data_IF_342268566689
#
_entry.id   IF_342268566689
#
_cell.length_a   1.000
_cell.length_b   1.000
_cell.length_c   1.000
_cell.angle_alpha   90.00
_cell.angle_beta   90.00
_cell.angle_gamma   90.00
#
_symmetry.space_group_name_H-M   'P 1'
#
loop_
_entity.id
_entity.type
_entity.pdbx_description
1 polymer ?
#
# COMPACT_ATOMS: atom_id res chain seq x y z
N UNK A 1 -16.54 -6.74 -21.90
CA UNK A 1 -17.52 -6.33 -20.84
C UNK A 1 -18.23 -7.42 -19.94
N UNK A 2 -17.53 -7.81 -18.84
CA UNK A 2 -18.39 -8.50 -18.11
C UNK A 2 -20.11 -8.46 -17.89
N UNK A 3 -20.83 -9.63 -17.68
CA UNK A 3 -22.19 -9.78 -17.32
C UNK A 3 -22.54 -8.83 -16.42
N UNK A 4 -21.32 -8.84 -15.32
CA UNK A 4 -21.71 -8.47 -14.25
C UNK A 4 -20.74 -7.62 -13.47
N UNK A 5 -20.86 -6.36 -14.80
CA UNK A 5 -20.24 -5.36 -14.15
C UNK A 5 -20.55 -4.07 -13.47
N UNK A 6 -20.26 -3.58 -12.58
CA UNK A 6 -21.18 -2.68 -11.68
C UNK A 6 -21.33 -1.47 -12.35
N UNK A 7 -20.76 -1.18 -13.02
CA UNK A 7 -21.21 -0.02 -13.79
C UNK A 7 -22.41 0.08 -14.83
N UNK A 8 -22.73 -1.41 -15.01
CA UNK A 8 -23.76 -1.86 -15.97
C UNK A 8 -25.39 -1.47 -14.78
N UNK A 9 -24.95 -1.31 -13.43
CA UNK A 9 -26.08 -1.60 -12.56
C UNK A 9 -26.48 -0.08 -11.99
N UNK A 10 -25.84 0.89 -12.71
CA UNK A 10 -25.88 2.18 -12.43
C UNK A 10 -26.67 3.39 -13.14
N UNK A 11 -27.71 3.75 -12.60
CA UNK A 11 -28.55 4.98 -13.32
C UNK A 11 -28.22 5.51 -13.99
N UNK A 12 -28.68 6.54 -14.89
CA UNK A 12 -28.09 7.42 -16.15
C UNK A 12 -27.53 8.89 -15.28
N UNK A 13 -28.68 8.82 -13.75
CA UNK A 13 -27.95 10.30 -13.28
C UNK A 13 -26.78 9.74 -12.70
N UNK A 14 -26.47 8.43 -12.06
CA UNK A 14 -25.17 8.00 -11.27
C UNK A 14 -23.99 8.04 -12.07
N UNK A 15 -23.94 7.53 -13.40
CA UNK A 15 -23.03 7.59 -14.85
C UNK A 15 -22.86 8.93 -14.54
N UNK A 16 -23.96 9.82 -14.63
CA UNK A 16 -23.11 11.37 -14.73
C UNK A 16 -22.43 11.56 -13.71
N UNK A 17 -22.65 11.85 -12.46
CA UNK A 17 -21.80 11.99 -11.39
C UNK A 17 -20.22 11.38 -11.25
N UNK A 18 -21.01 9.97 -12.15
CA UNK A 18 -19.22 9.23 -11.66
C UNK A 18 -18.51 9.63 -12.57
N UNK A 19 -18.91 10.08 -13.78
CA UNK A 19 -18.18 10.65 -15.30
C UNK A 19 -17.58 12.54 -15.23
N UNK A 20 -18.06 12.97 -13.99
CA UNK A 20 -17.67 13.99 -13.48
C UNK A 20 -17.04 14.30 -12.28
N UNK A 21 -16.65 13.10 -11.85
CA UNK A 21 -15.63 12.56 -10.78
C UNK A 21 -14.40 12.55 -10.89
N UNK A 22 -13.77 12.40 -9.77
CA UNK A 22 -12.25 12.45 -9.89
C UNK A 22 -11.58 11.00 -10.06
N UNK A 23 -12.91 10.06 -10.15
CA UNK A 23 -12.35 8.62 -10.69
C UNK A 23 -12.39 8.54 -12.23
N UNK A 24 -13.38 9.09 -13.04
CA UNK A 24 -13.40 9.41 -14.71
C UNK A 24 -11.91 9.88 -14.57
N UNK A 25 -11.59 11.06 -14.25
CA UNK A 25 -10.10 11.61 -14.60
C UNK A 25 -9.06 10.82 -13.92
N UNK A 26 -8.98 10.08 -13.17
CA UNK A 26 -7.89 8.83 -13.00
C UNK A 26 -7.88 7.89 -13.74
N UNK A 27 -9.40 7.50 -14.18
CA UNK A 27 -9.05 6.35 -15.26
C UNK A 27 -8.87 6.57 -16.28
N UNK A 28 -9.13 7.88 -17.16
CA UNK A 28 -8.82 8.22 -18.31
C UNK A 28 -7.71 8.55 -18.31
N UNK A 29 -6.66 9.27 -17.37
CA UNK A 29 -5.54 10.32 -17.53
C UNK A 29 -4.74 10.22 -16.28
N UNK A 30 -4.87 8.82 -15.77
CA UNK A 30 -3.54 8.54 -14.40
C UNK A 30 -3.25 6.77 -14.56
N UNK A 31 -4.11 6.10 -14.71
CA UNK A 31 -3.97 4.74 -14.99
C UNK A 31 -3.78 4.00 -15.92
N UNK A 32 -3.75 4.39 -17.11
CA UNK A 32 -3.40 4.15 -18.66
C UNK A 32 -1.89 4.31 -18.66
N UNK A 33 -1.42 5.60 -17.96
CA UNK A 33 0.06 6.06 -17.94
C UNK A 33 0.85 4.74 -17.25
N UNK A 34 0.65 4.08 -16.29
CA UNK A 34 1.34 3.32 -15.45
C UNK A 34 2.18 2.61 -16.34
N UNK A 35 3.10 2.62 -16.39
CA UNK A 35 3.69 1.44 -17.19
C UNK A 35 4.42 0.29 -16.46
N UNK A 36 3.22 -0.81 -16.58
CA UNK A 36 3.71 -2.19 -16.07
C UNK A 36 5.00 -2.73 -16.64
N UNK A 37 5.38 -2.70 -17.31
CA UNK A 37 7.00 -3.58 -17.97
C UNK A 37 8.28 -2.99 -17.09
N UNK A 38 7.98 -1.38 -16.79
CA UNK A 38 8.85 -0.74 -15.45
C UNK A 38 8.67 -1.82 -14.17
N UNK A 39 7.62 -2.63 -13.66
CA UNK A 39 7.68 -3.55 -12.56
C UNK A 39 8.09 -5.10 -13.16
N UNK A 40 8.30 -5.47 -14.50
CA UNK A 40 8.16 -6.77 -15.03
C UNK A 40 9.57 -7.44 -14.41
N UNK A 41 10.76 -6.79 -14.00
CA UNK A 41 11.60 -7.51 -13.08
C UNK A 41 11.24 -7.35 -11.72
N UNK A 42 9.94 -7.26 -11.22
CA UNK A 42 9.76 -7.63 -9.49
C UNK A 42 9.34 -9.09 -9.75
N UNK A 43 8.64 -9.34 -10.65
CA UNK A 43 7.71 -10.88 -11.18
C UNK A 43 8.56 -12.25 -10.96
N UNK A 44 8.44 -13.41 -10.86
CA UNK A 44 8.94 -14.49 -11.08
C UNK A 44 8.78 -15.15 -12.17
N UNK A 45 10.35 -15.55 -13.09
CA UNK A 45 9.73 -15.96 -14.25
C UNK A 45 9.71 -17.32 -14.20
N UNK A 46 9.28 -17.71 -12.79
CA UNK A 46 9.03 -19.58 -12.84
C UNK A 46 7.40 -19.45 -12.94
N UNK A 47 7.41 -20.96 -14.21
CA UNK A 47 5.81 -20.86 -15.06
C UNK A 47 5.10 -21.94 -13.65
N UNK A 48 5.64 -21.51 -12.69
CA UNK A 48 4.45 -22.77 -11.55
C UNK A 48 3.92 -21.77 -10.51
N UNK A 49 4.18 -20.46 -10.96
CA UNK A 49 3.59 -18.95 -10.04
C UNK A 49 2.36 -18.74 -10.26
N UNK A 50 1.26 -18.37 -9.59
CA UNK A 50 0.28 -17.91 -10.11
C UNK A 50 0.41 -16.73 -11.09
N UNK A 51 -0.53 -16.72 -11.93
CA UNK A 51 -0.32 -15.31 -12.94
C UNK A 51 -0.51 -14.19 -11.99
N UNK A 52 0.67 -12.98 -12.15
CA UNK A 52 0.71 -11.85 -11.43
C UNK A 52 -0.86 -11.45 -11.88
N UNK A 53 -0.77 -10.49 -10.70
CA UNK A 53 -2.27 -9.36 -10.62
C UNK A 53 -1.35 -8.08 -11.40
N UNK A 54 -2.10 -7.63 -12.36
CA UNK A 54 -1.67 -6.08 -12.92
C UNK A 54 -1.37 -5.33 -11.85
N UNK A 55 0.32 -4.61 -12.14
CA UNK A 55 0.73 -4.18 -11.02
C UNK A 55 0.27 -2.47 -11.23
N UNK A 56 -0.17 -1.91 -12.29
CA UNK A 56 -1.17 -0.67 -12.16
C UNK A 56 -2.34 -0.32 -11.28
N UNK A 57 -2.65 -1.80 -11.36
CA UNK A 57 -3.92 -2.16 -9.64
C UNK A 57 -3.05 -1.80 -7.98
N UNK A 58 -1.88 -2.30 -8.51
CA UNK A 58 -1.31 -1.90 -6.76
C UNK A 58 -0.73 -0.62 -6.54
N UNK A 59 -0.16 -0.06 -7.77
CA UNK A 59 0.59 1.15 -8.24
C UNK A 59 -0.59 2.33 -8.17
N UNK A 60 -1.79 2.00 -8.33
CA UNK A 60 -2.78 2.94 -8.92
C UNK A 60 -3.44 3.31 -7.25
N UNK A 61 -3.58 2.08 -6.89
CA UNK A 61 -4.15 2.00 -5.43
C UNK A 61 -2.92 2.98 -4.58
N UNK A 62 -1.86 2.51 -4.90
CA UNK A 62 -1.33 3.69 -3.70
C UNK A 62 -1.14 4.66 -3.68
N UNK A 63 -1.43 5.29 -5.29
CA UNK A 63 -1.42 6.77 -5.61
C UNK A 63 -3.04 7.38 -4.84
N UNK A 64 -3.71 6.92 -5.30
CA UNK A 64 -5.30 6.85 -4.52
C UNK A 64 -4.61 7.05 -2.66
N UNK A 65 -4.53 5.90 -1.82
CA UNK A 65 -3.99 6.05 -1.22
C UNK A 65 -3.54 7.20 -0.35
N UNK A 66 -2.48 7.96 -1.28
CA UNK A 66 -1.94 9.01 -0.66
C UNK A 66 -2.54 9.97 -1.34
N UNK A 67 -3.37 10.31 -2.39
CA UNK A 67 -4.31 11.51 -2.46
C UNK A 67 -5.32 11.76 -1.66
N UNK A 68 -5.95 10.39 -0.67
CA UNK A 68 -6.73 10.96 -0.19
C UNK A 68 -6.19 10.24 1.51
N UNK A 69 -4.88 10.20 2.00
CA UNK A 69 -4.14 10.26 2.94
C UNK A 69 -4.53 9.25 3.87
N UNK A 70 -4.81 7.76 2.76
CA UNK A 70 -5.32 7.18 3.93
C UNK A 70 -4.60 5.98 4.33
N UNK A 71 -4.76 5.01 5.44
CA UNK A 71 -4.47 3.59 5.47
C UNK A 71 -4.41 2.33 4.40
N UNK A 72 -3.81 1.79 4.01
CA UNK A 72 -4.13 0.48 3.45
C UNK A 72 -5.13 -0.23 3.57
N UNK A 73 -5.84 -0.42 4.59
CA UNK A 73 -6.90 -0.91 5.23
C UNK A 73 -8.08 0.18 4.53
N UNK A 74 -7.76 1.37 4.58
CA UNK A 74 -8.88 2.17 4.60
C UNK A 74 -9.03 2.28 2.76
N UNK A 75 -8.09 2.04 2.25
CA UNK A 75 -7.58 2.10 0.69
C UNK A 75 -8.64 0.89 0.15
N UNK A 76 -7.76 -0.30 0.81
CA UNK A 76 -8.77 -1.66 0.40
C UNK A 76 -10.01 -1.80 0.60
N UNK A 77 -10.59 -1.25 1.80
CA UNK A 77 -12.35 -1.17 2.03
C UNK A 77 -12.77 -0.33 0.65
N UNK A 78 -11.73 1.30 0.45
CA UNK A 78 -12.63 1.77 -0.77
C UNK A 78 -12.67 1.24 -2.06
N UNK A 79 -11.72 0.66 -2.32
CA UNK A 79 -11.19 -0.70 -3.43
C UNK A 79 -12.60 -1.78 -3.49
N UNK A 80 -13.08 -2.26 -2.51
CA UNK A 80 -14.33 -3.47 -2.38
C UNK A 80 -15.46 -2.18 -2.76
N UNK A 81 -16.11 -1.31 -1.76
CA UNK A 81 -16.66 -1.04 -1.54
C UNK A 81 -17.22 0.72 -2.38
N UNK A 82 -16.34 0.98 -3.13
CA UNK A 82 -16.51 2.78 -3.41
C UNK A 82 -15.96 1.75 -4.81
N UNK A 83 -17.43 2.30 -5.95
CA UNK A 83 -17.26 1.76 -7.39
C UNK A 83 -16.47 2.95 -8.18
N UNK A 84 -16.29 4.22 -7.18
CA UNK A 84 -15.25 5.20 -7.88
C UNK A 84 -13.63 4.70 -7.99
N UNK A 85 -13.29 3.99 -7.02
CA UNK A 85 -12.17 3.27 -6.70
C UNK A 85 -12.08 2.19 -7.83
N UNK A 86 -12.83 1.50 -7.70
CA UNK A 86 -12.94 -0.17 -8.99
C UNK A 86 -13.24 0.67 -10.24
N UNK A 87 -13.93 2.04 -10.97
CA UNK A 87 -13.68 2.81 -12.09
C UNK A 87 -12.66 2.77 -12.33
N UNK A 88 -11.80 3.88 -11.26
CA UNK A 88 -10.63 4.31 -11.33
C UNK A 88 -9.60 3.70 -12.01
N UNK A 89 -9.79 2.31 -11.20
CA UNK A 89 -8.72 1.07 -11.36
C UNK A 89 -8.81 0.46 -12.73
N UNK A 90 -10.16 0.44 -13.27
CA UNK A 90 -10.46 -0.44 -14.41
C UNK A 90 -10.99 -1.63 -14.11
N UNK A 91 -11.66 -1.65 -12.32
CA UNK A 91 -11.36 -3.26 -11.94
C UNK A 91 -13.13 -3.49 -11.99
N UNK A 92 -13.68 -2.62 -12.50
CA UNK A 92 -15.83 -3.18 -12.16
C UNK A 92 -16.23 -4.29 -12.61
N UNK A 93 -15.27 -4.82 -13.80
CA UNK A 93 -15.58 -5.84 -14.34
C UNK A 93 -15.04 -7.23 -13.48
N UNK A 94 -14.45 -7.29 -12.50
CA UNK A 94 -13.62 -8.21 -11.54
C UNK A 94 -14.28 -8.80 -10.78
N UNK A 95 -15.02 -10.27 -10.55
CA UNK A 95 -15.18 -10.84 -9.60
C UNK A 95 -15.50 -10.70 -7.76
N UNK A 96 -13.75 -10.92 -7.91
CA UNK A 96 -13.13 -10.15 -6.77
C UNK A 96 -12.24 -9.09 -7.29
N UNK A 97 -11.82 -8.41 -6.12
CA UNK A 97 -10.54 -7.18 -6.38
C UNK A 97 -9.48 -7.88 -6.44
N UNK A 98 -8.42 -7.48 -7.29
CA UNK A 98 -7.15 -8.07 -7.61
C UNK A 98 -6.70 -8.02 -6.52
N UNK A 99 -6.48 -6.99 -5.34
CA UNK A 99 -6.02 -6.77 -4.62
C UNK A 99 -5.86 -7.10 -3.42
N UNK A 100 -5.03 -7.75 -2.40
CA UNK A 100 -5.30 -8.11 -0.88
C UNK A 100 -4.51 -7.19 -0.03
N UNK A 101 -4.53 -6.92 1.11
CA UNK A 101 -3.67 -6.74 2.12
C UNK A 101 -2.34 -7.21 2.02
N UNK A 102 -1.88 -8.58 1.49
CA UNK A 102 -0.78 -9.40 1.36
C UNK A 102 0.03 -9.10 0.22
N UNK A 103 -1.15 -9.02 -0.96
CA UNK A 103 -0.46 -8.23 -2.04
C UNK A 103 0.00 -7.18 -2.17
N UNK A 104 -0.14 -5.88 -1.51
CA UNK A 104 0.05 -4.54 -1.02
C UNK A 104 1.61 -4.93 -0.57
N UNK A 105 1.52 -5.73 0.55
CA UNK A 105 2.73 -6.01 1.70
C UNK A 105 3.81 -6.07 0.68
N UNK A 106 3.35 -7.59 -0.24
CA UNK A 106 4.71 -7.93 -1.06
C UNK A 106 5.11 -6.91 -2.01
N UNK A 107 4.26 -6.29 -2.94
CA UNK A 107 4.66 -5.21 -3.99
C UNK A 107 5.73 -4.29 -3.30
N UNK A 108 5.38 -3.91 -2.36
CA UNK A 108 5.97 -2.72 -1.57
C UNK A 108 7.51 -3.37 -0.73
N UNK A 109 7.46 -4.87 -0.43
CA UNK A 109 9.16 -5.43 -0.07
C UNK A 109 9.49 -5.69 -1.35
N UNK A 110 8.79 -5.71 -2.50
CA UNK A 110 9.52 -6.32 -3.53
C UNK A 110 10.55 -5.14 -4.17
N UNK A 111 9.69 -3.74 -4.68
CA UNK A 111 10.21 -2.38 -4.86
C UNK A 111 10.96 -2.22 -3.84
N UNK A 112 11.14 -2.52 -2.41
CA UNK A 112 12.02 -1.52 -1.72
C UNK A 112 13.53 -2.77 -1.44
N UNK A 113 12.90 -3.79 -1.62
CA UNK A 113 14.65 -4.67 -2.04
C UNK A 113 15.28 -4.31 -2.79
N UNK A 114 14.53 -4.43 -4.32
CA UNK A 114 15.53 -3.91 -5.71
C UNK A 114 16.21 -2.79 -5.43
N UNK A 115 15.50 -1.57 -4.83
CA UNK A 115 16.35 -0.46 -4.45
C UNK A 115 17.37 -0.80 -3.64
N UNK A 116 17.16 -1.76 -2.35
CA UNK A 116 18.25 -1.85 -1.81
C UNK A 116 19.31 -2.59 -2.65
N UNK A 117 19.31 -3.42 -3.37
CA UNK A 117 20.36 -4.18 -4.22
C UNK A 117 20.47 -3.49 -5.82
N UNK A 118 19.98 -2.69 -5.78
CA UNK A 118 20.15 -2.15 -7.68
C UNK A 118 20.25 -0.37 -7.23
N UNK A 119 20.07 0.22 -5.79
CA UNK A 119 20.37 1.41 -5.71
C UNK A 119 19.00 2.75 -7.12
N UNK A 120 18.56 1.32 -7.63
CA UNK A 120 16.96 1.91 -8.46
C UNK A 120 15.84 1.55 -8.06
N UNK A 121 14.94 3.48 -8.08
CA UNK A 121 14.08 3.46 -6.65
C UNK A 121 12.72 3.43 -8.29
N UNK A 122 12.07 2.23 -8.19
CA UNK A 122 10.81 1.75 -9.50
C UNK A 122 9.88 2.91 -9.22
N UNK A 123 9.28 3.25 -8.27
CA UNK A 123 8.47 3.65 -7.69
C UNK A 123 8.69 5.34 -7.82
N UNK A 124 9.55 6.13 -7.56
CA UNK A 124 10.23 7.26 -8.06
C UNK A 124 10.52 7.47 -9.54
N UNK A 125 10.90 6.62 -10.26
CA UNK A 125 11.15 6.52 -11.45
C UNK A 125 9.79 6.87 -12.37
N UNK A 126 8.78 5.74 -12.20
CA UNK A 126 7.44 6.23 -12.87
C UNK A 126 7.10 7.82 -12.46
N UNK A 127 7.07 7.56 -11.10
CA UNK A 127 6.07 9.28 -10.79
C UNK A 127 7.22 10.23 -11.81
N UNK A 128 8.29 10.24 -11.51
CA UNK A 128 9.20 11.34 -12.15
C UNK A 128 9.25 11.29 -13.88
N UNK A 129 8.93 9.76 -14.75
CA UNK A 129 8.58 10.09 -15.93
C UNK A 129 7.62 10.47 -16.17
N UNK A 130 6.44 10.17 -15.33
CA UNK A 130 5.11 10.82 -16.01
C UNK A 130 4.25 12.13 -15.22
N UNK A 131 5.68 12.86 -14.24
CA UNK A 131 5.51 14.13 -13.69
C UNK A 131 4.15 15.15 -14.19
N UNK A 132 4.64 15.68 -14.87
CA UNK A 132 4.19 16.65 -15.91
C UNK A 132 2.40 16.20 -16.18
N UNK A 133 2.26 14.94 -15.90
CA UNK A 133 1.20 14.62 -16.39
C UNK A 133 0.36 14.40 -15.11
N UNK A 134 0.66 14.01 -14.08
CA UNK A 134 0.02 13.86 -12.71
C UNK A 134 -0.03 15.14 -12.46
N UNK A 135 0.94 16.57 -12.33
CA UNK A 135 0.33 17.90 -12.11
C UNK A 135 -0.63 18.37 -12.57
N UNK A 136 -0.79 17.91 -13.91
CA UNK A 136 -1.62 18.44 -14.92
C UNK A 136 -3.24 18.25 -14.82
N UNK A 137 -2.85 17.01 -13.86
CA UNK A 137 -4.18 16.27 -13.80
C UNK A 137 -4.96 16.80 -12.96
N UNK A 138 -3.85 16.58 -11.88
CA UNK A 138 -3.95 17.00 -10.19
C UNK A 138 -4.82 18.60 -9.77
N UNK A 139 -4.14 19.57 -10.34
CA UNK A 139 -4.20 20.56 -10.50
C UNK A 139 -6.08 21.14 -10.81
N UNK A 140 -7.14 19.93 -11.56
CA UNK A 140 -7.85 20.82 -12.54
C UNK A 140 -9.20 20.20 -11.24
N UNK A 141 -8.93 19.08 -10.07
CA UNK A 141 -9.60 18.76 -9.27
C UNK A 141 -9.55 19.80 -7.82
N UNK A 142 -8.80 20.42 -8.12
CA UNK A 142 -8.97 21.16 -6.59
C UNK A 142 -7.80 20.69 -5.54
N UNK A 143 -7.37 19.85 -6.03
CA UNK A 143 -6.40 19.24 -5.07
C UNK A 143 -4.99 19.87 -5.65
N UNK A 144 -4.90 20.34 -4.96
CA UNK A 144 -2.97 21.04 -5.44
C UNK A 144 -2.23 19.62 -4.60
N UNK A 145 -2.12 18.68 -4.98
CA UNK A 145 -0.98 17.54 -5.21
C UNK A 145 0.11 18.25 -5.60
N UNK A 146 1.35 18.98 -4.87
CA UNK A 146 2.21 18.68 -5.38
C UNK A 146 2.46 17.77 -5.37
N UNK A 147 3.96 17.46 -6.52
CA UNK A 147 4.40 15.90 -6.69
C UNK A 147 5.75 15.42 -6.03
N UNK A 148 6.09 16.61 -5.62
CA UNK A 148 7.00 16.25 -4.17
C UNK A 148 6.53 15.81 -3.07
N UNK A 149 4.79 16.15 -3.21
CA UNK A 149 4.56 15.36 -2.05
C UNK A 149 3.81 13.81 -2.41
N UNK A 150 3.74 13.21 -3.57
CA UNK A 150 3.31 11.96 -3.85
C UNK A 150 4.80 11.45 -3.53
N UNK A 151 4.37 11.17 -1.94
CA UNK A 151 5.88 9.98 -0.98
C UNK A 151 5.25 8.60 -1.23
N UNK A 152 5.07 8.12 -2.36
CA UNK A 152 4.88 6.55 -2.36
C UNK A 152 5.78 5.99 -1.95
N UNK A 153 6.83 6.11 -2.53
CA UNK A 153 8.52 5.54 -2.46
C UNK A 153 8.74 5.13 -0.90
N UNK A 154 8.57 6.93 -0.32
CA UNK A 154 9.05 6.91 1.13
C UNK A 154 8.21 6.17 1.99
N UNK A 155 6.84 6.42 1.71
CA UNK A 155 6.28 5.31 2.73
C UNK A 155 6.00 4.27 2.37
N UNK A 156 6.57 3.33 1.01
CA UNK A 156 6.49 2.15 1.15
C UNK A 156 7.56 2.16 1.52
N UNK A 157 9.46 2.66 1.81
CA UNK A 157 10.51 2.51 2.41
C UNK A 157 9.87 2.25 3.77
N UNK A 158 9.54 3.31 4.58
CA UNK A 158 8.71 3.54 5.83
C UNK A 158 8.04 2.13 6.23
N UNK A 159 7.00 2.02 5.69
CA UNK A 159 6.23 0.73 6.36
C UNK A 159 6.94 -0.04 6.31
N UNK A 160 7.87 -0.42 5.11
CA UNK A 160 8.73 -1.80 5.07
C UNK A 160 9.34 -1.76 6.54
N UNK A 161 10.11 -0.86 6.44
CA UNK A 161 10.97 -0.93 7.94
C UNK A 161 10.18 -0.92 9.06
N UNK A 162 8.96 -0.26 9.00
CA UNK A 162 8.28 -0.48 10.23
C UNK A 162 7.43 -2.23 10.76
N UNK A 163 7.62 -2.82 9.50
CA UNK A 163 7.13 -4.04 9.83
C UNK A 163 8.04 -5.49 9.81
N UNK A 164 9.34 -4.90 9.00
CA UNK A 164 10.67 -6.08 9.63
C UNK A 164 10.81 -5.11 11.16
N UNK A 165 11.04 -4.46 11.72
CA UNK A 165 11.27 -4.29 13.02
C UNK A 165 10.01 -4.43 14.29
N UNK A 166 9.27 -4.35 13.62
CA UNK A 166 7.78 -4.83 14.50
C UNK A 166 8.00 -6.55 14.29
N UNK A 167 8.10 -7.37 13.00
CA UNK A 167 8.37 -8.24 13.01
C UNK A 167 9.77 -8.79 13.60
N UNK A 168 10.73 -8.77 13.64
CA UNK A 168 11.91 -8.57 15.00
C UNK A 168 11.55 -8.70 15.92
N UNK A 169 10.66 -7.60 16.70
CA UNK A 169 10.44 -7.80 17.73
C UNK A 169 9.38 -8.76 18.06
N UNK A 170 8.50 -8.86 17.71
CA UNK A 170 7.46 -9.60 17.94
C UNK A 170 8.03 -11.09 17.98
N UNK A 171 8.64 -11.36 16.94
CA UNK A 171 9.22 -13.02 16.98
C UNK A 171 10.01 -13.04 17.90
N UNK A 172 11.30 -12.20 18.79
CA UNK A 172 11.45 -12.73 19.95
C UNK A 172 10.82 -12.41 20.79
N UNK A 173 9.64 -11.88 21.14
CA UNK A 173 8.82 -11.77 22.27
C UNK A 173 7.95 -13.28 22.28
N UNK A 174 7.96 -13.80 21.23
CA UNK A 174 7.69 -15.37 21.19
C UNK A 174 8.40 -16.14 21.71
N UNK A 175 9.92 -15.89 21.21
CA UNK A 175 10.32 -16.86 21.61
C UNK A 175 10.93 -16.54 23.16
N UNK A 176 11.05 -15.21 23.88
CA UNK A 176 11.20 -15.27 25.75
C UNK A 176 9.86 -15.51 25.99
N UNK A 177 8.57 -15.65 25.16
CA UNK A 177 7.36 -16.15 26.13
C UNK A 177 6.86 -17.70 26.16
N UNK A 178 7.90 -18.14 25.48
CA UNK A 178 8.16 -19.86 25.61
C UNK A 178 8.98 -20.07 26.94
N UNK A 179 9.85 -19.32 27.14
CA UNK A 179 11.07 -19.61 27.59
C UNK A 179 11.07 -19.27 29.35
N UNK A 180 10.36 -17.72 29.78
CA UNK A 180 10.11 -17.30 30.97
C UNK A 180 8.70 -16.24 30.42
N UNK A 181 8.13 -16.16 31.99
CA UNK A 181 7.12 -14.73 32.04
C UNK A 181 7.60 -13.83 31.35
N UNK A 182 6.48 -13.56 30.24
CA UNK A 182 6.62 -12.11 29.49
C UNK A 182 5.95 -10.98 30.49
N UNK A 183 7.00 -9.43 30.36
CA UNK A 183 6.05 -8.42 31.33
C UNK A 183 5.05 -8.17 30.71
N UNK A 184 3.80 -7.58 31.07
CA UNK A 184 2.21 -7.16 30.69
C UNK A 184 2.54 -6.02 29.74
N UNK A 185 3.34 -5.66 29.33
CA UNK A 185 3.60 -4.40 28.28
C UNK A 185 3.82 -4.82 27.16
N UNK A 186 4.26 -6.40 26.99
CA UNK A 186 4.78 -6.71 25.42
C UNK A 186 3.55 -7.63 25.54
N UNK A 187 2.62 -8.02 25.97
CA UNK A 187 1.54 -9.16 25.62
C UNK A 187 1.17 -8.79 24.33
N UNK A 188 0.53 -7.24 23.81
CA UNK A 188 -0.06 -6.81 22.93
C UNK A 188 0.89 -7.45 21.48
N UNK A 189 1.94 -7.92 21.51
CA UNK A 189 3.22 -8.12 20.26
C UNK A 189 2.74 -9.81 20.34
N UNK A 190 1.45 -10.47 21.15
CA UNK A 190 1.23 -11.99 20.72
C UNK A 190 -0.04 -11.21 20.14
N UNK A 191 -1.21 -10.63 19.42
CA UNK A 191 -2.21 -10.44 19.13
C UNK A 191 -1.73 -9.60 17.70
N UNK A 192 -2.70 -10.11 16.94
CA UNK A 192 -2.62 -10.01 15.60
C UNK A 192 -3.60 -8.36 15.53
N UNK A 193 -4.27 -8.00 15.67
CA UNK A 193 -4.87 -6.47 16.20
C UNK A 193 -3.86 -5.85 16.55
N UNK A 194 -2.80 -5.57 17.59
CA UNK A 194 -1.87 -5.17 17.36
C UNK A 194 -0.91 -5.08 16.28
N UNK A 195 -0.81 -6.29 15.65
CA UNK A 195 0.06 -6.09 13.93
C UNK A 195 -0.35 -4.96 13.09
N UNK A 196 -2.16 -5.11 12.78
CA UNK A 196 -2.97 -4.54 12.28
C UNK A 196 -3.11 -2.95 12.65
N UNK A 197 -3.27 -2.43 13.63
CA UNK A 197 -2.86 -1.44 14.24
C UNK A 197 -1.44 -0.53 14.19
N UNK A 198 -0.68 -1.79 14.56
CA UNK A 198 0.67 -1.01 14.02
C UNK A 198 1.49 -0.49 12.46
N UNK A 199 0.89 -1.32 11.50
CA UNK A 199 0.98 -1.27 10.28
C UNK A 199 -0.03 -1.09 9.20
N UNK A 200 -0.93 -2.30 9.62
CA UNK A 200 -2.00 -1.54 8.44
C UNK A 200 -3.07 -0.71 8.45
N UNK A 201 -3.19 -0.25 9.47
CA UNK A 201 -4.01 0.76 10.08
C UNK A 201 -3.37 2.12 9.89
N UNK A 202 -2.01 2.13 9.91
CA UNK A 202 -0.89 3.43 9.53
C UNK A 202 -1.14 4.36 8.58
N UNK A 203 -0.86 5.29 8.94
CA UNK A 203 -1.15 6.80 7.80
C UNK A 203 0.41 6.94 8.05
N UNK A 204 0.59 7.42 7.09
CA UNK A 204 2.64 8.08 6.22
C UNK A 204 2.75 8.69 7.18
N UNK A 205 1.73 9.99 7.94
CA UNK A 205 2.38 10.70 9.03
C UNK A 205 2.58 10.46 10.41
N UNK A 206 2.12 9.13 10.63
CA UNK A 206 2.17 7.88 11.88
C UNK A 206 3.06 7.36 11.77
N UNK A 207 3.90 7.04 10.79
CA UNK A 207 5.14 5.75 10.96
C UNK A 207 6.54 6.24 11.73
N UNK A 208 6.86 7.26 11.22
CA UNK A 208 8.24 8.01 11.82
C UNK A 208 8.03 7.63 13.87
N UNK A 209 6.69 7.90 14.00
CA UNK A 209 6.53 8.14 15.39
C UNK A 209 6.35 5.88 15.73
N UNK A 210 5.74 5.75 15.10
CA UNK A 210 5.59 4.15 15.54
C UNK A 210 6.88 3.29 15.10
N UNK A 211 7.59 3.79 14.28
CA UNK A 211 9.10 3.19 14.05
C UNK A 211 10.19 3.38 15.39
N UNK A 212 9.48 4.43 15.37
CA UNK A 212 10.41 4.99 17.41
C UNK A 212 9.83 4.14 18.24
N UNK A 213 8.83 3.97 18.25
CA UNK A 213 7.96 3.76 19.60
C UNK A 213 8.62 1.72 19.25
N UNK A 214 8.71 1.17 18.05
CA UNK A 214 8.73 -0.50 18.07
C UNK A 214 10.29 -0.84 18.41
N UNK A 215 10.97 0.52 17.86
CA UNK A 215 12.68 0.62 17.92
C UNK A 215 12.68 0.43 19.76
N UNK A 216 11.99 1.11 20.45
CA UNK A 216 12.21 1.53 21.66
C UNK A 216 11.99 0.42 22.32
N UNK A 217 10.21 -0.09 22.02
CA UNK A 217 10.12 -1.35 22.53
C UNK A 217 11.24 -3.04 22.26
N UNK A 218 11.71 -2.49 21.11
CA UNK A 218 12.91 -3.74 20.97
C UNK A 218 14.17 -3.76 22.41
N UNK A 219 14.58 -2.12 22.34
CA UNK A 219 15.82 -1.86 23.27
C UNK A 219 15.32 -2.40 24.73
N UNK A 220 14.21 -1.85 25.30
CA UNK A 220 13.42 -2.40 26.22
C UNK A 220 13.78 -3.85 26.69
N UNK A 221 13.18 -4.37 25.44
CA UNK A 221 12.99 -5.91 25.63
C UNK A 221 14.50 -6.48 25.35
N UNK A 222 15.52 -5.94 25.39
CA UNK A 222 16.96 -6.43 24.77
C UNK A 222 17.01 -6.01 26.41
N UNK A 223 17.28 -5.11 27.09
CA UNK A 223 17.44 -4.55 28.40
C UNK A 223 16.81 -5.53 29.25
N UNK A 224 15.44 -6.36 29.58
CA UNK A 224 15.36 -6.85 30.37
C UNK A 224 15.50 -8.11 30.42
N UNK A 225 15.86 -8.82 29.17
CA UNK A 225 16.40 -10.65 29.12
C UNK A 225 17.38 -10.56 28.18
N UNK A 226 18.28 -9.65 28.22
CA UNK A 226 19.90 -9.91 28.27
C UNK A 226 20.50 -11.07 29.32
N UNK A 227 20.54 -11.87 28.89
CA UNK A 227 21.56 -13.00 29.89
C UNK A 227 22.83 -11.70 29.65
N UNK A 228 23.54 -12.27 31.25
CA UNK A 228 24.65 -11.95 31.23
C UNK A 228 25.74 -12.86 30.68
#
# INVERSE_FOLDING_TARGET
>A
MAINDSLLSLTERERKYLKDSWAETFSKKIFPFIKEDRFSILYSDNPASRPNNPVNIYFGLLILRDIFNQSDEKALNSLMFDIRYQHALHTTSFKEQPVSKNSLTNFRAAVYRYNQEHGIDLIQEEIESQAKTFSKILKIEGKTIRMDSLMISSSCRKLSRLEIIYSTVSRLIKVIAKNTTLAEYFKPYQDESHYNDTIYRSRDKDLNTKIKKVLKDGVRLYSIYRKD
#
